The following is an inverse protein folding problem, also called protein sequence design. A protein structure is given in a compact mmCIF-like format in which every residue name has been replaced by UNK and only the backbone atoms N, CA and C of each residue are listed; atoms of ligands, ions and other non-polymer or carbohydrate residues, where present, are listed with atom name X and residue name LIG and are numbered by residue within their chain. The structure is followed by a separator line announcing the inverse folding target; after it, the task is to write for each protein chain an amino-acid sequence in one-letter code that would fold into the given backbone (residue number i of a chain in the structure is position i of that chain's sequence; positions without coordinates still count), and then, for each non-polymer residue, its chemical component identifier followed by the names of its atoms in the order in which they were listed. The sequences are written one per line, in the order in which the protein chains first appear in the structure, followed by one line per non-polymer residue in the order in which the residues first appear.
data_IF_061668615322
#
_entry.id   IF_061668615322
#
_cell.length_a   1.000
_cell.length_b   1.000
_cell.length_c   1.000
_cell.angle_alpha   90.00
_cell.angle_beta   90.00
_cell.angle_gamma   90.00
#
_symmetry.space_group_name_H-M   'P 1'
#
loop_
_entity.id
_entity.type
_entity.pdbx_description
1 polymer ?
#
# COMPACT_ATOMS: atom_id res chain seq x y z
N UNK A 1 13.71 -34.75 15.23
CA UNK A 1 13.77 -33.15 14.60
C UNK A 1 15.22 -32.69 15.69
N UNK A 2 15.07 -32.98 16.40
CA UNK A 2 16.89 -32.59 16.96
C UNK A 2 17.81 -33.06 16.70
N UNK A 3 17.93 -34.17 16.14
CA UNK A 3 19.25 -34.90 15.66
C UNK A 3 19.27 -34.15 14.49
N UNK A 4 18.63 -33.62 13.51
CA UNK A 4 18.52 -33.23 12.33
C UNK A 4 19.64 -31.64 12.25
N UNK A 5 18.71 -31.30 13.76
CA UNK A 5 18.97 -29.48 14.06
C UNK A 5 20.12 -29.14 14.62
N UNK A 6 20.72 -30.74 14.88
CA UNK A 6 22.14 -30.93 15.42
C UNK A 6 23.47 -30.98 14.34
N UNK A 7 22.79 -31.48 13.47
CA UNK A 7 24.12 -31.82 12.36
C UNK A 7 24.32 -30.71 11.49
N UNK A 8 22.91 -29.92 11.39
CA UNK A 8 23.01 -28.81 10.35
C UNK A 8 23.94 -27.73 11.04
N UNK A 9 23.74 -27.86 12.76
CA UNK A 9 24.71 -26.70 13.03
C UNK A 9 25.95 -27.28 13.52
N UNK A 10 26.66 -28.54 13.36
CA UNK A 10 27.99 -28.64 13.37
C UNK A 10 28.37 -28.80 12.25
N UNK A 11 27.64 -29.12 10.92
CA UNK A 11 28.36 -28.85 9.70
C UNK A 11 28.28 -27.40 9.80
N UNK A 12 27.35 -26.77 9.95
CA UNK A 12 27.87 -24.62 9.65
C UNK A 12 28.56 -24.54 10.23
N UNK A 13 29.10 -24.89 11.60
CA UNK A 13 30.01 -24.49 12.52
C UNK A 13 31.89 -25.28 11.83
N UNK A 14 31.89 -26.45 11.44
CA UNK A 14 33.04 -26.50 10.76
C UNK A 14 33.35 -26.04 9.38
N UNK A 15 31.91 -25.49 8.44
CA UNK A 15 32.41 -24.74 7.59
C UNK A 15 33.03 -23.85 7.45
N UNK A 16 32.67 -23.03 8.44
CA UNK A 16 32.97 -21.72 9.20
C UNK A 16 33.88 -21.48 9.87
N UNK A 17 34.59 -22.72 10.62
CA UNK A 17 36.21 -22.63 10.85
C UNK A 17 36.97 -23.45 9.82
N UNK A 18 36.47 -23.85 8.93
CA UNK A 18 37.32 -23.75 7.62
C UNK A 18 37.40 -22.63 6.67
N UNK A 19 36.59 -22.09 6.74
CA UNK A 19 36.56 -21.04 5.63
C UNK A 19 37.42 -19.52 6.31
N UNK A 20 37.55 -19.99 7.90
CA UNK A 20 38.42 -18.83 8.63
C UNK A 20 39.21 -19.13 8.59
N UNK A 21 40.19 -20.61 8.39
CA UNK A 21 41.42 -20.82 7.79
C UNK A 21 41.93 -20.82 6.60
N UNK A 22 41.29 -20.62 5.32
CA UNK A 22 41.74 -20.73 4.17
C UNK A 22 41.96 -19.35 3.51
N UNK A 23 40.76 -18.23 4.21
CA UNK A 23 40.22 -17.23 3.83
C UNK A 23 40.29 -15.91 4.54
N UNK A 24 41.51 -15.43 4.90
CA UNK A 24 41.19 -14.79 6.06
C UNK A 24 40.55 -13.17 5.77
N UNK A 25 41.17 -12.47 4.47
CA UNK A 25 40.16 -10.94 4.71
C UNK A 25 38.87 -11.37 4.38
N UNK A 26 38.26 -12.28 3.47
CA UNK A 26 36.78 -12.19 3.73
C UNK A 26 36.03 -13.16 4.98
N UNK A 27 36.99 -14.09 5.43
CA UNK A 27 36.43 -14.72 6.80
C UNK A 27 35.96 -13.55 7.93
N UNK A 28 36.65 -12.32 8.41
CA UNK A 28 36.08 -11.18 8.88
C UNK A 28 34.95 -10.54 8.61
N UNK A 29 34.23 -10.36 7.36
CA UNK A 29 32.50 -10.09 7.00
C UNK A 29 31.83 -11.38 7.33
N UNK A 30 32.24 -12.62 6.87
CA UNK A 30 31.77 -13.78 7.33
C UNK A 30 31.20 -13.79 8.70
N UNK A 31 31.98 -13.60 8.80
CA UNK A 31 31.96 -13.67 10.88
C UNK A 31 30.34 -13.11 11.18
N UNK A 32 30.74 -11.70 10.81
CA UNK A 32 29.11 -10.89 11.31
C UNK A 32 27.85 -11.36 10.60
N UNK A 33 28.20 -12.30 9.76
CA UNK A 33 26.18 -12.97 9.60
C UNK A 33 26.52 -14.53 9.85
N UNK A 34 27.51 -15.20 10.09
CA UNK A 34 27.55 -16.84 10.65
C UNK A 34 27.33 -16.24 11.93
N UNK A 35 28.10 -15.47 12.87
CA UNK A 35 27.91 -15.32 14.11
C UNK A 35 26.64 -15.37 14.90
N UNK A 36 25.35 -14.27 14.43
CA UNK A 36 24.01 -14.49 14.48
C UNK A 36 23.56 -15.55 14.26
N UNK A 37 23.70 -16.18 12.72
CA UNK A 37 23.05 -17.42 12.82
C UNK A 37 23.50 -18.87 13.71
N UNK A 38 24.60 -18.40 14.00
CA UNK A 38 24.69 -19.89 15.27
C UNK A 38 24.29 -19.34 16.47
N UNK A 39 24.56 -18.26 16.95
CA UNK A 39 23.64 -17.81 18.02
C UNK A 39 21.99 -17.97 18.27
N UNK A 40 21.39 -17.90 16.71
CA UNK A 40 19.89 -18.31 16.82
C UNK A 40 20.00 -19.71 16.70
N UNK A 41 20.68 -20.59 15.99
CA UNK A 41 20.40 -22.37 16.12
C UNK A 41 20.89 -22.81 17.08
N UNK A 42 21.83 -22.02 17.51
CA UNK A 42 22.44 -22.75 19.35
C UNK A 42 20.81 -22.70 19.97
N UNK A 43 20.50 -21.31 20.33
CA UNK A 43 19.32 -20.71 20.88
C UNK A 43 17.95 -21.74 20.79
N UNK A 44 17.77 -22.25 19.49
CA UNK A 44 16.62 -22.71 19.08
C UNK A 44 17.28 -24.28 19.33
N UNK A 45 18.60 -24.96 19.58
CA UNK A 45 18.66 -25.85 19.80
C UNK A 45 18.48 -25.73 21.33
N UNK A 46 19.27 -25.23 22.70
CA UNK A 46 18.88 -25.03 23.81
C UNK A 46 17.40 -25.01 24.15
N UNK A 47 16.56 -24.85 23.53
CA UNK A 47 15.00 -24.44 23.66
C UNK A 47 14.21 -25.43 23.56
N UNK A 48 14.60 -26.47 22.20
CA UNK A 48 14.04 -27.46 21.92
C UNK A 48 14.80 -28.89 22.41
N UNK A 49 15.46 -29.03 23.78
CA UNK A 49 16.05 -30.13 24.50
C UNK A 49 14.86 -31.26 24.84
N UNK A 50 14.11 -32.08 24.82
CA UNK A 50 13.11 -32.84 25.33
C UNK A 50 13.61 -33.38 26.62
N UNK A 51 12.14 -32.82 27.26
CA UNK A 51 12.41 -33.38 28.66
C UNK A 51 10.94 -34.27 28.58
N UNK A 52 10.45 -35.25 29.38
CA UNK A 52 9.82 -36.68 29.36
C UNK A 52 8.13 -36.22 29.64
N UNK A 53 7.59 -34.96 29.68
CA UNK A 53 6.41 -34.23 29.77
C UNK A 53 5.69 -34.42 28.05
N UNK A 54 6.57 -34.27 27.10
CA UNK A 54 6.23 -33.89 25.92
C UNK A 54 4.65 -34.96 25.43
N UNK A 55 4.70 -36.15 25.65
CA UNK A 55 3.91 -36.79 25.36
C UNK A 55 1.96 -36.57 25.45
N UNK A 56 2.33 -35.84 26.80
CA UNK A 56 0.59 -35.09 26.94
C UNK A 56 0.74 -33.82 26.73
N UNK A 57 1.10 -33.15 26.56
CA UNK A 57 1.46 -31.75 25.73
C UNK A 57 1.34 -31.77 23.65
N UNK A 58 1.63 -32.97 23.47
CA UNK A 58 1.15 -33.15 22.21
C UNK A 58 -0.38 -33.58 21.86
N UNK A 59 -0.84 -34.58 22.54
CA UNK A 59 -2.81 -34.94 22.47
C UNK A 59 -3.61 -33.40 22.96
N UNK A 60 -2.59 -32.89 24.31
CA UNK A 60 -3.80 -31.44 24.65
C UNK A 60 -3.52 -30.64 23.43
N UNK A 61 -2.24 -30.27 22.43
CA UNK A 61 -2.03 -29.40 21.74
C UNK A 61 -2.61 -29.66 20.47
N UNK A 62 -2.73 -30.88 20.07
CA UNK A 62 -3.85 -31.55 19.22
C UNK A 62 -5.06 -31.28 19.56
N UNK A 63 -5.31 -31.58 19.90
CA UNK A 63 -7.10 -31.43 20.94
C UNK A 63 -7.34 -29.87 20.71
N UNK A 64 -6.58 -28.97 21.45
CA UNK A 64 -6.18 -27.64 21.50
C UNK A 64 -6.33 -26.78 20.18
N UNK A 65 -5.57 -27.52 19.56
CA UNK A 65 -5.79 -26.60 18.04
C UNK A 65 -6.60 -27.10 17.49
N UNK A 66 -6.97 -28.12 17.39
CA UNK A 66 -8.22 -28.46 16.52
C UNK A 66 -9.86 -27.88 17.19
N UNK A 67 -9.75 -27.82 18.22
CA UNK A 67 -10.40 -26.86 18.84
C UNK A 67 -10.46 -25.50 18.09
N UNK A 68 -9.42 -24.63 18.04
CA UNK A 68 -8.69 -23.68 17.61
C UNK A 68 -9.31 -23.48 16.05
N UNK A 69 -8.80 -24.81 15.83
CA UNK A 69 -9.21 -24.81 14.38
C UNK A 69 -10.98 -24.52 13.79
N UNK A 70 -11.96 -25.45 14.93
CA UNK A 70 -13.01 -25.09 14.74
C UNK A 70 -13.75 -23.97 15.54
N UNK A 71 -12.81 -23.21 16.07
CA UNK A 71 -13.34 -21.57 16.90
C UNK A 71 -12.96 -21.21 15.66
N UNK A 72 -12.09 -21.47 14.54
CA UNK A 72 -11.69 -20.24 13.74
C UNK A 72 -13.18 -20.56 12.62
N UNK A 73 -13.54 -21.08 12.09
CA UNK A 73 -14.30 -21.52 10.95
C UNK A 73 -15.50 -19.99 11.12
N UNK A 74 -15.97 -19.76 12.19
CA UNK A 74 -17.00 -18.38 12.13
C UNK A 74 -15.67 -17.29 12.22
N UNK A 75 -14.42 -16.78 12.31
CA UNK A 75 -13.83 -16.06 11.54
C UNK A 75 -13.32 -15.93 10.48
N UNK A 76 -12.86 -17.14 10.01
CA UNK A 76 -12.53 -17.19 8.10
C UNK A 76 -13.41 -16.69 7.76
N UNK A 77 -15.47 -17.29 7.82
CA UNK A 77 -16.18 -16.91 7.37
C UNK A 77 -16.63 -15.08 7.32
N UNK A 78 -16.08 -14.78 8.50
CA UNK A 78 -16.18 -13.45 8.59
C UNK A 78 -15.22 -12.48 8.65
N UNK A 79 -13.94 -13.11 7.91
CA UNK A 79 -12.87 -12.35 6.91
C UNK A 79 -12.90 -12.48 5.61
N UNK A 80 -13.57 -13.50 5.33
CA UNK A 80 -14.21 -13.66 3.77
C UNK A 80 -15.58 -12.93 3.38
N UNK A 81 -16.37 -12.68 4.50
CA UNK A 81 -17.41 -11.39 4.25
C UNK A 81 -16.62 -10.46 4.15
N UNK A 82 -16.00 -10.26 5.09
CA UNK A 82 -15.16 -8.56 4.84
C UNK A 82 -14.01 -8.14 3.77
N UNK A 83 -13.83 -9.35 3.39
CA UNK A 83 -12.94 -9.36 2.10
C UNK A 83 -13.74 -9.21 0.77
N UNK A 84 -15.22 -9.75 0.66
CA UNK A 84 -16.33 -9.79 -0.07
C UNK A 84 -17.16 -8.18 -0.28
N UNK A 85 -16.86 -7.74 0.71
CA UNK A 85 -17.62 -6.31 0.86
C UNK A 85 -16.56 -5.65 0.55
N UNK A 86 -15.30 -5.32 1.24
CA UNK A 86 -13.39 -4.34 0.56
C UNK A 86 -14.18 -4.80 -1.03
N UNK A 87 -14.21 -5.88 -1.39
CA UNK A 87 -13.56 -5.83 -2.76
C UNK A 87 -15.15 -5.24 -4.03
N UNK A 88 -16.34 -5.83 -3.09
CA UNK A 88 -17.08 -5.01 -4.06
C UNK A 88 -17.45 -3.08 -3.51
N UNK A 89 -17.16 -2.91 -2.59
CA UNK A 89 -16.47 -1.17 -2.42
C UNK A 89 -15.84 -0.72 -3.45
N UNK A 90 -14.39 -1.53 -3.81
CA UNK A 90 -13.42 -0.97 -4.41
C UNK A 90 -13.87 -1.06 -5.79
N UNK A 91 -14.73 -1.94 -6.62
CA UNK A 91 -15.49 -2.31 -7.76
C UNK A 91 -16.60 -0.92 -8.00
N UNK A 92 -17.43 -0.28 -6.75
CA UNK A 92 -18.17 0.59 -6.96
C UNK A 92 -17.68 2.17 -7.07
N UNK A 93 -16.16 2.35 -6.49
CA UNK A 93 -15.31 3.08 -6.54
C UNK A 93 -15.00 3.43 -7.68
N UNK A 94 -14.40 2.13 -8.05
CA UNK A 94 -13.61 2.03 -9.59
C UNK A 94 -14.70 2.18 -10.69
N UNK A 95 -15.55 2.44 -10.78
CA UNK A 95 -17.09 2.69 -11.53
C UNK A 95 -17.26 3.55 -11.48
N UNK A 96 -17.69 4.55 -10.43
CA UNK A 96 -17.55 5.78 -10.26
C UNK A 96 -16.71 6.49 -10.57
N UNK A 97 -15.52 6.30 -10.22
CA UNK A 97 -13.84 7.09 -11.11
C UNK A 97 -14.23 7.12 -12.53
N UNK A 98 -14.80 6.17 -13.08
CA UNK A 98 -14.42 5.94 -14.52
C UNK A 98 -15.80 6.70 -14.78
N UNK A 99 -17.00 6.52 -14.71
CA UNK A 99 -17.94 7.35 -15.17
C UNK A 99 -17.73 8.76 -14.82
N UNK A 100 -17.01 9.27 -13.45
CA UNK A 100 -17.13 10.72 -13.73
C UNK A 100 -16.19 10.99 -14.50
N UNK A 101 -14.73 10.43 -14.47
CA UNK A 101 -13.60 10.46 -15.55
C UNK A 101 -14.44 10.96 -16.78
N UNK A 102 -15.12 9.86 -17.80
CA UNK A 102 -15.80 9.91 -19.13
C UNK A 102 -16.84 11.00 -18.85
N UNK A 103 -17.89 11.49 -18.48
CA UNK A 103 -18.68 12.37 -18.09
C UNK A 103 -17.87 13.84 -18.23
N UNK A 104 -17.12 13.80 -17.53
CA UNK A 104 -16.03 15.23 -17.06
C UNK A 104 -15.14 15.59 -17.96
N UNK A 105 -14.55 14.51 -18.92
CA UNK A 105 -13.58 14.76 -20.34
C UNK A 105 -13.60 16.08 -20.25
N UNK A 106 -15.04 16.42 -20.96
CA UNK A 106 -14.90 17.45 -21.91
C UNK A 106 -14.91 19.42 -20.80
N UNK A 107 -15.43 18.88 -19.68
CA UNK A 107 -15.75 19.99 -19.11
C UNK A 107 -13.87 20.18 -18.51
N UNK A 108 -12.61 19.04 -17.90
CA UNK A 108 -11.72 19.24 -17.61
C UNK A 108 -10.67 19.70 -18.93
N UNK A 109 -10.88 19.61 -20.10
CA UNK A 109 -10.33 19.88 -20.88
C UNK A 109 -10.04 21.65 -21.14
N UNK A 110 -12.07 21.83 -21.26
CA UNK A 110 -12.10 23.56 -21.23
C UNK A 110 -11.47 23.78 -20.42
N UNK A 111 -11.87 23.60 -18.76
CA UNK A 111 -10.97 24.42 -17.95
C UNK A 111 -9.77 24.33 -17.85
N UNK A 112 -8.65 23.35 -18.87
CA UNK A 112 -7.12 23.13 -19.44
C UNK A 112 -6.95 24.60 -19.97
N UNK A 113 -8.08 24.07 -21.34
CA UNK A 113 -7.50 25.62 -22.17
C UNK A 113 -7.71 26.84 -22.00
N UNK A 114 -8.42 27.02 -20.90
CA UNK A 114 -9.26 28.53 -20.58
C UNK A 114 -8.38 28.40 -19.45
N UNK A 115 -7.31 27.89 -18.46
CA UNK A 115 -6.14 28.32 -17.98
C UNK A 115 -5.15 28.64 -18.79
N UNK A 116 -4.87 27.43 -19.97
CA UNK A 116 -3.62 28.13 -20.85
C UNK A 116 -4.16 29.70 -21.68
N UNK A 117 -5.35 29.70 -22.02
CA UNK A 117 -5.64 31.02 -22.07
C UNK A 117 -5.30 32.24 -22.02
N UNK A 118 -5.53 32.04 -20.23
CA UNK A 118 -5.58 33.10 -19.06
C UNK A 118 -4.18 33.25 -19.16
N UNK A 119 -3.23 32.49 -19.35
CA UNK A 119 -1.50 32.83 -18.96
C UNK A 119 -1.15 34.33 -19.75
N UNK A 120 -1.44 34.63 -20.92
CA UNK A 120 -0.95 35.80 -21.75
C UNK A 120 -1.75 37.05 -20.83
N UNK A 121 -3.34 36.88 -20.73
CA UNK A 121 -3.46 38.17 -20.01
C UNK A 121 -3.07 38.20 -18.86
N UNK A 122 -2.78 37.42 -17.93
CA UNK A 122 -1.98 37.72 -16.77
C UNK A 122 0.08 38.31 -16.58
N UNK A 123 0.07 38.13 -17.82
CA UNK A 123 1.34 38.15 -18.59
C UNK A 123 1.49 40.01 -18.55
N UNK A 124 0.43 39.99 -19.47
CA UNK A 124 -0.06 41.34 -20.00
C UNK A 124 -0.17 42.18 -18.46
N UNK A 125 -1.25 41.59 -17.67
CA UNK A 125 -1.51 42.47 -17.10
C UNK A 125 -0.93 42.88 -15.61
N UNK A 126 0.66 42.29 -15.60
CA UNK A 126 1.92 41.98 -14.53
C UNK A 126 3.00 42.93 -15.00
N UNK A 127 2.60 43.70 -16.76
CA UNK A 127 3.56 44.42 -17.59
C UNK A 127 2.59 45.90 -17.74
N UNK A 128 1.45 46.17 -17.56
CA UNK A 128 0.56 47.14 -18.13
C UNK A 128 0.63 48.46 -16.97
N UNK A 129 0.77 49.42 -17.60
CA UNK A 129 0.80 50.57 -16.74
C UNK A 129 -0.74 50.93 -16.36
N UNK A 130 -0.90 51.37 -14.91
CA UNK A 130 -1.74 51.81 -14.55
C UNK A 130 -2.78 52.40 -15.14
N UNK A 131 -4.01 51.79 -15.80
CA UNK A 131 -4.81 52.63 -16.57
C UNK A 131 -6.01 51.64 -16.98
N UNK A 132 -6.73 52.10 -17.60
CA UNK A 132 -8.20 51.65 -18.77
C UNK A 132 -7.75 50.25 -19.21
N UNK A 133 -5.93 49.95 -19.78
CA UNK A 133 -5.89 48.48 -20.25
C UNK A 133 -5.61 47.82 -19.23
N UNK A 134 -5.35 48.13 -17.91
CA UNK A 134 -5.09 47.36 -16.98
C UNK A 134 -6.59 46.61 -16.41
N UNK A 135 -7.41 47.38 -16.23
CA UNK A 135 -8.85 47.35 -15.90
C UNK A 135 -9.43 46.00 -16.93
N UNK A 136 -9.41 46.73 -18.43
CA UNK A 136 -9.57 45.39 -19.62
C UNK A 136 -9.33 44.21 -19.02
N UNK A 137 -7.81 44.26 -19.01
CA UNK A 137 -7.17 43.02 -18.68
C UNK A 137 -8.09 42.13 -17.51
N UNK A 138 -8.06 43.30 -16.70
CA UNK A 138 -8.77 42.29 -15.11
C UNK A 138 -9.85 41.92 -15.67
N UNK A 139 -11.03 42.44 -16.20
CA UNK A 139 -12.29 41.99 -16.20
C UNK A 139 -12.25 40.53 -16.90
N UNK A 140 -11.37 40.78 -18.14
CA UNK A 140 -11.13 39.19 -19.27
C UNK A 140 -10.85 38.40 -18.35
N UNK A 141 -9.61 38.30 -17.57
CA UNK A 141 -9.30 37.15 -16.53
C UNK A 141 -10.62 37.00 -15.77
N UNK A 142 -11.37 37.88 -14.92
CA UNK A 142 -12.49 37.66 -14.29
C UNK A 142 -13.86 36.87 -14.88
N UNK A 143 -13.55 37.18 -15.96
CA UNK A 143 -14.53 36.44 -17.28
C UNK A 143 -13.59 34.94 -16.92
N UNK A 144 -12.45 34.70 -17.97
CA UNK A 144 -12.45 33.95 -17.73
C UNK A 144 -11.97 32.53 -16.55
N UNK A 145 -11.78 33.52 -14.93
CA UNK A 145 -12.43 32.64 -13.87
C UNK A 145 -13.60 32.37 -13.26
N UNK A 146 -15.09 33.30 -14.07
CA UNK A 146 -16.03 32.90 -13.71
C UNK A 146 -16.37 31.36 -14.44
N UNK A 147 -16.14 31.36 -15.46
CA UNK A 147 -16.09 30.39 -16.34
C UNK A 147 -15.73 29.01 -16.34
N UNK A 148 -14.55 29.30 -15.74
CA UNK A 148 -13.54 28.09 -14.71
C UNK A 148 -14.50 27.51 -13.76
N UNK A 149 -15.09 28.29 -13.21
CA UNK A 149 -16.04 28.22 -11.71
C UNK A 149 -17.17 27.44 -11.92
N UNK A 150 -17.70 27.88 -13.24
CA UNK A 150 -18.88 27.06 -13.45
C UNK A 150 -18.40 26.06 -13.94
N UNK A 151 -18.01 25.90 -14.82
CA UNK A 151 -17.33 24.44 -15.05
C UNK A 151 -16.97 23.24 -14.17
N UNK A 152 -15.99 24.32 -13.26
CA UNK A 152 -15.80 23.01 -12.44
C UNK A 152 -17.42 22.42 -11.43
N UNK A 153 -18.29 23.56 -11.44
CA UNK A 153 -19.44 23.31 -10.58
C UNK A 153 -20.00 22.52 -11.29
N UNK A 154 -20.37 22.11 -12.89
CA UNK A 154 -20.49 21.42 -13.57
C UNK A 154 -20.40 20.23 -13.29
N UNK A 155 -18.71 19.97 -13.37
CA UNK A 155 -18.07 18.90 -12.66
C UNK A 155 -18.27 17.95 -11.21
N UNK A 156 -18.52 18.87 -10.35
CA UNK A 156 -19.24 18.29 -9.01
C UNK A 156 -20.27 17.67 -9.13
N UNK A 157 -21.50 18.59 -9.76
CA UNK A 157 -22.94 18.16 -10.18
C UNK A 157 -22.78 16.61 -10.74
N UNK A 158 -21.82 16.69 -11.95
CA UNK A 158 -22.35 15.03 -12.65
C UNK A 158 -21.26 14.39 -11.80
N UNK A 159 -20.29 14.29 -10.22
CA UNK A 159 -19.88 13.67 -9.53
C UNK A 159 -21.03 13.09 -8.83
N UNK A 160 -21.88 14.02 -8.37
CA UNK A 160 -23.09 13.95 -7.23
C UNK A 160 -24.19 12.90 -7.75
N UNK A 161 -24.08 13.38 -9.15
CA UNK A 161 -25.06 12.29 -10.01
C UNK A 161 -24.59 10.75 -10.30
N UNK A 162 -23.32 10.55 -10.95
CA UNK A 162 -22.78 9.73 -10.65
C UNK A 162 -22.68 8.89 -9.80
N UNK A 163 -21.91 9.26 -8.46
CA UNK A 163 -22.22 8.59 -7.41
C UNK A 163 -23.83 7.86 -6.41
N UNK A 164 -24.52 9.03 -7.34
CA UNK A 164 -26.24 8.44 -7.01
C UNK A 164 -26.50 7.32 -7.76
N UNK A 165 -26.00 6.89 -9.10
CA UNK A 165 -26.31 6.64 -10.24
C UNK A 165 -25.72 5.00 -9.78
N UNK A 166 -24.66 4.87 -9.23
CA UNK A 166 -23.69 3.50 -9.17
C UNK A 166 -24.53 2.91 -7.49
N UNK A 167 -24.88 3.75 -6.75
CA UNK A 167 -25.38 3.93 -5.20
C UNK A 167 -26.71 3.39 -4.96
N UNK A 168 -27.64 3.95 -6.11
CA UNK A 168 -28.84 3.15 -6.45
C UNK A 168 -28.95 1.93 -6.73
N UNK A 169 -29.37 1.12 -5.64
CA UNK A 169 -29.44 -0.67 -6.07
C UNK A 169 -30.08 -0.74 -7.44
#
# INVERSE_FOLDING_TARGET
MHSKASFVFWLTLALYLLTLFTVTYVGVYLTYIALPLLVISGLIMKCTKPKAEVQKVYDDSKSAATQALLGTSNFLDDVTEGISEFNRNLEIKNKIHDLVTERTKAYKAKIQLLKIEKIPFEMKLSHAELGSEKRNLQDEIERIDREIELNSKHIEQIKIACELEVRAP
#
